data_IF_440742675971
#
_entry.id   IF_440742675971
#
_cell.length_a   1.000
_cell.length_b   1.000
_cell.length_c   1.000
_cell.angle_alpha   90.00
_cell.angle_beta   90.00
_cell.angle_gamma   90.00
#
_symmetry.space_group_name_H-M   'P 1'
#
loop_
_entity.id
_entity.type
_entity.pdbx_description
1 polymer ?
#
# COMPACT_ATOMS: atom_id res chain seq x y z
N UNK A 1 -26.61 0.45 3.17
CA UNK A 1 -26.22 -0.83 3.56
C UNK A 1 -24.51 -0.15 3.11
N UNK A 2 -23.71 -1.23 3.71
CA UNK A 2 -22.26 -0.91 3.20
C UNK A 2 -22.00 -1.77 2.37
N UNK A 3 -21.51 -0.91 0.80
CA UNK A 3 -20.92 -2.03 -0.01
C UNK A 3 -19.97 -1.05 -0.52
N UNK A 4 -19.32 0.29 -0.25
CA UNK A 4 -18.86 1.04 -0.87
C UNK A 4 -16.76 0.71 -0.97
N UNK A 5 -16.83 -0.16 0.03
CA UNK A 5 -15.90 -0.18 0.57
C UNK A 5 -14.77 -1.57 -0.67
N UNK A 6 -15.73 -2.16 -1.28
CA UNK A 6 -14.94 -3.06 -2.38
C UNK A 6 -14.77 -2.72 -3.64
N UNK A 7 -14.80 -2.04 -4.35
CA UNK A 7 -15.31 -1.20 -5.23
C UNK A 7 -14.06 -0.21 -5.56
N UNK A 8 -13.30 -0.03 -4.24
CA UNK A 8 -12.41 0.93 -4.40
C UNK A 8 -10.79 0.09 -4.73
N UNK A 9 -10.57 -0.71 -4.07
CA UNK A 9 -9.47 -2.26 -4.40
C UNK A 9 -9.98 -2.24 -5.99
N UNK A 10 -10.70 -2.66 -6.34
CA UNK A 10 -11.36 -2.93 -7.85
C UNK A 10 -10.74 -1.98 -8.95
N UNK A 11 -11.35 -0.86 -8.80
CA UNK A 11 -10.96 0.21 -9.79
C UNK A 11 -9.26 -0.05 -9.65
N UNK A 12 -8.64 0.54 -8.91
CA UNK A 12 -7.22 0.53 -9.10
C UNK A 12 -6.39 -0.51 -9.96
N UNK A 13 -7.27 -1.76 -9.32
CA UNK A 13 -6.64 -2.95 -10.01
C UNK A 13 -7.01 -3.48 -11.52
N UNK A 14 -8.58 -2.58 -11.87
CA UNK A 14 -8.90 -2.75 -12.83
C UNK A 14 -8.29 -1.46 -13.97
N UNK A 15 -8.04 -0.45 -13.44
CA UNK A 15 -7.10 0.73 -14.54
C UNK A 15 -5.19 -0.17 -14.27
N UNK A 16 -5.14 -0.71 -13.94
CA UNK A 16 -3.43 -1.46 -14.06
C UNK A 16 -4.31 -2.67 -15.18
N UNK A 17 -5.09 -3.11 -14.60
CA UNK A 17 -5.35 -4.47 -15.22
C UNK A 17 -5.57 -4.26 -16.71
N UNK A 18 -6.78 -3.42 -17.04
CA UNK A 18 -6.97 -3.06 -18.19
C UNK A 18 -5.81 -2.75 -19.65
N UNK A 19 -4.67 -2.22 -19.06
CA UNK A 19 -3.33 -2.78 -19.71
C UNK A 19 -2.35 -3.80 -19.65
N UNK A 20 -3.23 -4.60 -18.94
CA UNK A 20 -2.46 -5.87 -18.60
C UNK A 20 -2.72 -6.95 -19.43
N UNK A 21 -3.84 -6.65 -20.64
CA UNK A 21 -3.91 -7.75 -21.77
C UNK A 21 -2.61 -7.57 -22.62
N UNK A 22 -1.80 -7.17 -22.22
CA UNK A 22 -0.64 -6.44 -23.49
C UNK A 22 0.45 -7.37 -23.26
N UNK A 23 0.67 -8.21 -22.72
CA UNK A 23 2.28 -8.50 -22.39
C UNK A 23 2.42 -10.04 -22.33
N UNK A 24 2.03 -10.80 -22.81
CA UNK A 24 2.62 -12.44 -23.91
C UNK A 24 3.06 -12.34 -24.48
N UNK A 25 4.14 -12.34 -25.08
CA UNK A 25 5.12 -12.46 -26.32
C UNK A 25 4.93 -12.55 -27.44
N UNK A 26 5.57 -11.90 -27.90
CA UNK A 26 5.70 -11.51 -29.60
C UNK A 26 5.05 -10.62 -30.13
N UNK A 27 5.12 -9.46 -30.71
CA UNK A 27 4.47 -8.42 -31.75
C UNK A 27 3.19 -7.39 -31.21
N UNK A 28 3.10 -7.25 -29.92
CA UNK A 28 2.62 -6.24 -29.13
C UNK A 28 3.42 -4.74 -30.14
N UNK A 29 3.14 -4.15 -30.55
CA UNK A 29 3.29 -2.69 -31.31
C UNK A 29 4.34 -1.62 -30.03
N UNK A 30 5.09 -1.14 -30.11
CA UNK A 30 5.75 -0.37 -29.12
C UNK A 30 4.95 0.81 -28.85
N UNK A 31 3.74 1.07 -27.40
CA UNK A 31 3.17 2.10 -27.37
C UNK A 31 3.46 3.35 -27.35
N UNK A 32 3.27 4.19 -28.00
CA UNK A 32 3.57 5.51 -28.06
C UNK A 32 3.27 6.38 -27.01
N UNK A 33 3.85 7.53 -26.77
CA UNK A 33 3.43 8.35 -25.51
C UNK A 33 2.33 9.11 -25.67
N UNK A 34 1.40 8.76 -24.93
CA UNK A 34 -0.14 9.14 -24.77
C UNK A 34 -0.63 9.54 -23.73
N UNK A 35 -1.87 10.87 -23.70
CA UNK A 35 -2.93 11.01 -22.31
C UNK A 35 -3.90 10.46 -22.68
N UNK A 36 -4.74 9.49 -22.30
CA UNK A 36 -5.84 9.32 -22.20
C UNK A 36 -6.79 9.47 -20.84
N UNK A 37 -8.26 9.84 -21.25
CA UNK A 37 -9.48 9.82 -20.12
C UNK A 37 -9.95 9.17 -20.50
N UNK A 38 -10.56 8.57 -19.10
CA UNK A 38 -11.54 7.28 -19.67
C UNK A 38 -12.60 7.77 -18.54
N UNK A 39 -13.78 6.99 -18.66
CA UNK A 39 -14.95 7.47 -18.37
C UNK A 39 -15.88 5.75 -17.60
N UNK A 40 -16.08 5.30 -16.23
CA UNK A 40 -16.70 4.77 -16.16
C UNK A 40 -17.88 5.06 -16.25
N UNK A 41 -18.88 3.37 -16.80
CA UNK A 41 -20.06 3.46 -16.76
C UNK A 41 -20.85 2.65 -15.93
N UNK A 42 -22.36 2.71 -15.81
CA UNK A 42 -22.92 1.77 -14.96
C UNK A 42 -23.06 0.64 -16.16
N UNK A 43 -24.19 -0.37 -15.62
CA UNK A 43 -24.91 -1.25 -16.19
C UNK A 43 -25.69 -0.84 -17.58
N UNK A 44 -25.95 0.10 -17.57
CA UNK A 44 -27.08 0.78 -18.63
C UNK A 44 -25.89 1.50 -19.28
N UNK A 45 -24.56 1.47 -19.44
CA UNK A 45 -23.58 2.36 -20.48
C UNK A 45 -24.09 3.98 -19.67
N UNK A 46 -24.20 4.66 -18.31
CA UNK A 46 -24.49 5.52 -18.44
C UNK A 46 -23.05 6.16 -17.47
N UNK A 47 -22.34 7.49 -17.66
CA UNK A 47 -21.25 7.93 -17.24
C UNK A 47 -21.70 7.95 -15.19
N UNK A 48 -20.70 7.29 -14.96
CA UNK A 48 -20.80 7.29 -13.12
C UNK A 48 -19.14 7.32 -12.57
N UNK A 49 -18.86 8.45 -11.54
CA UNK A 49 -17.91 8.18 -11.11
C UNK A 49 -16.63 6.43 -11.04
N UNK A 50 -15.46 6.72 -11.32
CA UNK A 50 -14.40 7.87 -11.48
C UNK A 50 -14.46 7.79 -12.91
N UNK A 51 -14.18 9.01 -13.33
CA UNK A 51 -13.29 9.36 -14.01
C UNK A 51 -11.62 9.19 -13.81
N UNK A 52 -11.10 8.72 -14.59
CA UNK A 52 -9.55 8.41 -14.77
C UNK A 52 -8.14 9.24 -15.60
N UNK A 53 -7.41 9.60 -15.68
CA UNK A 53 -6.54 10.10 -16.87
C UNK A 53 -5.31 9.25 -16.60
N UNK A 54 -4.92 8.99 -17.79
CA UNK A 54 -3.84 7.81 -17.67
C UNK A 54 -3.19 8.31 -18.62
N UNK A 55 -1.72 8.96 -18.25
CA UNK A 55 -0.45 8.87 -19.24
C UNK A 55 0.67 7.82 -19.00
N UNK A 56 0.74 7.88 -20.23
CA UNK A 56 1.82 6.70 -20.57
C UNK A 56 3.24 7.15 -21.41
N UNK A 57 4.06 7.41 -20.87
CA UNK A 57 5.47 7.22 -21.20
C UNK A 57 6.58 6.43 -21.41
N UNK A 58 7.07 5.97 -22.34
CA UNK A 58 8.46 4.70 -21.88
C UNK A 58 7.64 3.80 -21.38
N UNK A 59 6.55 2.66 -22.06
CA UNK A 59 6.38 1.52 -20.61
C UNK A 59 6.02 1.87 -19.36
N UNK A 60 5.62 3.31 -18.85
CA UNK A 60 5.57 3.82 -17.58
C UNK A 60 4.08 3.84 -17.56
N UNK A 61 3.14 4.21 -16.71
CA UNK A 61 1.74 4.74 -16.74
C UNK A 61 1.49 5.38 -14.91
N UNK A 62 1.07 6.34 -15.33
CA UNK A 62 0.79 7.43 -13.61
C UNK A 62 -0.66 7.25 -14.40
N UNK A 63 -1.89 6.90 -13.55
CA UNK A 63 -3.22 6.58 -13.60
C UNK A 63 -3.72 8.09 -12.21
N UNK A 64 -4.75 8.57 -12.47
CA UNK A 64 -5.28 9.70 -11.94
C UNK A 64 -6.46 9.51 -11.87
N UNK A 65 -7.00 8.97 -10.29
CA UNK A 65 -8.51 8.64 -10.23
C UNK A 65 -8.90 9.67 -9.31
N UNK A 66 -9.98 10.54 -9.92
CA UNK A 66 -10.29 11.30 -9.00
C UNK A 66 -11.77 10.96 -8.01
N UNK A 67 -11.73 11.10 -6.95
CA UNK A 67 -13.18 11.00 -6.06
C UNK A 67 -13.26 11.24 -4.74
N UNK A 68 -14.76 12.29 -4.85
CA UNK A 68 -14.75 12.92 -3.73
C UNK A 68 -14.02 13.77 -3.23
N UNK A 69 -13.27 14.60 -4.19
CA UNK A 69 -12.53 15.64 -4.06
C UNK A 69 -10.48 15.05 -3.49
N UNK A 70 -10.92 13.89 -3.47
CA UNK A 70 -9.14 13.06 -3.43
C UNK A 70 -8.61 12.68 -4.56
N UNK A 71 -7.69 12.37 -5.45
CA UNK A 71 -7.26 12.41 -6.21
C UNK A 71 -6.32 11.18 -6.17
N UNK A 72 -6.49 9.44 -6.56
CA UNK A 72 -5.51 8.25 -5.93
C UNK A 72 -4.69 7.93 -7.06
N UNK A 73 -3.69 8.43 -7.13
CA UNK A 73 -2.36 8.43 -8.26
C UNK A 73 -1.65 6.98 -7.86
N UNK A 74 -1.24 6.08 -8.80
CA UNK A 74 -0.41 5.25 -9.43
C UNK A 74 0.20 5.48 -10.33
N UNK A 75 1.16 4.77 -10.14
CA UNK A 75 2.60 5.17 -11.52
C UNK A 75 3.79 3.50 -10.98
N UNK A 76 3.70 3.08 -12.20
CA UNK A 76 4.29 2.29 -12.30
C UNK A 76 4.17 1.17 -13.87
N UNK A 77 4.85 0.06 -14.21
CA UNK A 77 4.80 -0.66 -15.12
C UNK A 77 3.15 -1.33 -15.27
N UNK A 78 2.93 -1.60 -16.93
CA UNK A 78 1.83 -2.49 -16.94
C UNK A 78 1.53 -3.60 -16.60
N UNK A 79 2.95 -4.10 -16.00
CA UNK A 79 2.78 -5.78 -15.75
C UNK A 79 2.39 -5.63 -13.67
N UNK A 80 2.14 -6.83 -13.60
CA UNK A 80 2.24 -7.53 -11.92
C UNK A 80 3.46 -6.97 -10.99
N UNK A 81 4.05 -6.02 -11.58
CA UNK A 81 5.37 -5.35 -10.79
C UNK A 81 5.36 -4.30 -10.14
N UNK A 82 6.12 -3.88 -9.22
CA UNK A 82 5.58 -3.12 -7.90
C UNK A 82 4.78 -1.57 -8.46
N UNK A 83 4.07 -1.15 -8.16
CA UNK A 83 3.31 -0.32 -7.85
C UNK A 83 3.74 0.87 -7.07
N UNK A 84 3.82 2.36 -6.97
CA UNK A 84 3.61 3.36 -6.49
C UNK A 84 2.73 4.15 -6.48
N UNK A 85 1.99 4.07 -5.04
CA UNK A 85 0.84 5.05 -5.14
C UNK A 85 0.87 6.17 -4.18
N UNK A 86 0.44 7.34 -4.20
CA UNK A 86 0.07 8.10 -3.23
C UNK A 86 -1.62 8.61 -3.55
N UNK A 87 -1.62 9.34 -2.89
CA UNK A 87 -3.69 10.28 -2.50
C UNK A 87 -2.98 11.98 -2.40
N UNK A 88 -3.58 12.54 -3.30
CA UNK A 88 -3.67 14.04 -3.40
C UNK A 88 -5.08 13.97 -3.09
N UNK A 89 -5.07 15.53 -1.93
CA UNK A 89 -6.50 16.35 -1.38
C UNK A 89 -6.55 17.30 -2.42
N UNK A 90 -7.71 18.00 -2.72
CA UNK A 90 -8.15 19.11 -3.04
C UNK A 90 -7.51 20.27 -3.58
N UNK A 91 -7.06 20.61 -1.76
CA UNK A 91 -5.84 21.49 -1.76
C UNK A 91 -4.78 20.89 -2.40
N UNK A 92 -4.06 20.22 -2.60
CA UNK A 92 -3.06 20.16 -3.16
C UNK A 92 -2.03 18.92 -2.11
N UNK A 93 -2.41 18.82 -1.19
CA UNK A 93 -1.70 18.35 0.35
C UNK A 93 -2.07 16.42 -0.35
N UNK A 94 -0.54 15.77 -0.05
CA UNK A 94 -0.15 14.58 -0.31
C UNK A 94 -0.29 13.86 1.18
N UNK A 95 -1.49 12.90 1.33
CA UNK A 95 -1.64 12.36 2.38
C UNK A 95 -1.59 11.21 2.92
N UNK A 96 -1.08 10.37 1.62
CA UNK A 96 -0.61 8.39 1.59
C UNK A 96 0.23 8.38 0.55
N UNK A 97 1.29 7.56 0.56
CA UNK A 97 2.17 6.75 0.03
C UNK A 97 1.93 5.20 0.23
N UNK A 98 2.08 4.42 -0.83
CA UNK A 98 2.07 3.16 -0.83
C UNK A 98 3.45 2.71 -2.19
N UNK A 99 4.43 2.39 -1.56
CA UNK A 99 5.45 1.26 -2.43
C UNK A 99 5.34 -0.44 -2.10
N UNK A 100 4.49 -1.17 -3.41
CA UNK A 100 4.60 -2.50 -3.30
C UNK A 100 5.03 -3.67 -4.27
N UNK A 101 5.57 -4.44 -3.63
CA UNK A 101 6.48 -5.32 -4.09
C UNK A 101 5.69 -6.73 -3.36
N UNK A 102 5.58 -7.25 -4.53
CA UNK A 102 4.28 -8.89 -3.87
C UNK A 102 5.45 -10.11 -4.44
N UNK A 103 5.60 -11.16 -3.41
CA UNK A 103 5.83 -12.39 -3.82
C UNK A 103 5.15 -12.57 -4.92
N UNK A 104 6.10 -13.00 -5.85
CA UNK A 104 5.74 -13.79 -7.38
C UNK A 104 5.71 -15.06 -6.93
N UNK A 105 4.31 -15.63 -6.97
CA UNK A 105 3.69 -17.00 -6.58
C UNK A 105 3.73 -17.41 -7.91
N UNK A 106 5.17 -18.59 -8.62
CA UNK A 106 5.44 -18.89 -9.99
C UNK A 106 4.54 -19.43 -10.79
N UNK A 107 3.23 -19.65 -10.19
CA UNK A 107 1.64 -20.78 -10.39
C UNK A 107 0.78 -20.63 -10.75
N UNK A 108 0.04 -19.11 -10.03
CA UNK A 108 -1.35 -18.73 -10.17
C UNK A 108 -1.98 -18.05 -11.27
N UNK A 109 -1.31 -17.77 -12.46
CA UNK A 109 -1.75 -18.07 -13.82
C UNK A 109 -0.50 -17.77 -14.47
N UNK A 110 -0.77 -18.94 -14.70
CA UNK A 110 -0.93 -18.75 -16.80
C UNK A 110 -2.37 -18.21 -16.97
N UNK A 111 -1.85 -17.09 -17.53
CA UNK A 111 -2.66 -15.78 -17.81
C UNK A 111 -3.06 -16.02 -19.02
N UNK A 112 -4.53 -16.68 -19.38
CA UNK A 112 -5.12 -16.97 -20.82
C UNK A 112 -5.01 -16.27 -21.44
N UNK A 113 -3.88 -16.89 -22.58
CA UNK A 113 -3.51 -15.66 -23.87
C UNK A 113 -5.17 -15.34 -24.47
N UNK A 114 -5.20 -13.87 -24.06
CA UNK A 114 -6.25 -12.94 -24.53
C UNK A 114 -7.24 -13.45 -26.39
N UNK A 115 -7.94 -13.91 -26.38
CA UNK A 115 -8.75 -14.47 -27.76
C UNK A 115 -9.35 -13.44 -28.39
N UNK A 116 -8.54 -13.14 -29.89
CA UNK A 116 -9.50 -12.09 -30.66
C UNK A 116 -11.12 -12.33 -30.53
N UNK A 117 -11.68 -11.12 -30.61
CA UNK A 117 -13.06 -10.77 -31.26
C UNK A 117 -13.16 -11.03 -32.33
N UNK A 118 -14.22 -11.19 -33.52
CA UNK A 118 -14.60 -10.38 -34.64
C UNK A 118 -14.83 -9.00 -34.92
N UNK A 119 -15.27 -8.73 -33.33
CA UNK A 119 -15.81 -7.49 -33.24
C UNK A 119 -15.11 -6.48 -33.16
N UNK A 120 -15.34 -5.24 -34.15
CA UNK A 120 -14.09 -3.96 -34.40
C UNK A 120 -15.31 -2.53 -33.83
N UNK A 121 -14.85 -1.90 -32.67
CA UNK A 121 -15.83 -0.64 -33.12
C UNK A 121 -14.93 0.47 -32.85
N UNK A 122 -15.45 1.44 -32.59
CA UNK A 122 -15.06 3.17 -32.87
C UNK A 122 -15.86 3.64 -31.62
N UNK A 123 -14.43 4.39 -30.94
CA UNK A 123 -14.69 4.65 -29.40
C UNK A 123 -14.26 6.10 -29.39
N UNK A 124 -14.30 7.20 -29.19
CA UNK A 124 -14.34 8.69 -28.90
C UNK A 124 -13.33 8.82 -30.27
N UNK A 125 -13.55 8.34 -31.36
CA UNK A 125 -13.30 8.17 -32.80
C UNK A 125 -11.91 7.39 -32.96
N UNK A 126 -11.71 6.97 -32.15
CA UNK A 126 -10.75 5.52 -32.45
C UNK A 126 -11.00 4.37 -32.72
N UNK A 127 -10.55 3.37 -33.80
CA UNK A 127 -10.78 2.67 -34.37
C UNK A 127 -10.32 1.47 -33.36
N UNK A 128 -10.67 0.06 -32.68
CA UNK A 128 -10.21 -1.12 -31.64
C UNK A 128 -10.73 -2.31 -32.19
N UNK A 129 -10.03 -3.32 -31.67
CA UNK A 129 -10.44 -4.59 -31.94
C UNK A 129 -10.42 -5.06 -30.54
N UNK A 130 -11.96 -6.09 -30.31
CA UNK A 130 -11.97 -6.40 -29.20
C UNK A 130 -11.09 -7.90 -28.88
N UNK A 131 -10.74 -7.84 -27.58
CA UNK A 131 -10.10 -9.51 -27.30
C UNK A 131 -10.87 -9.72 -25.65
N UNK A 132 -11.18 -11.17 -25.45
CA UNK A 132 -11.12 -11.31 -24.55
C UNK A 132 -10.33 -12.49 -23.65
N UNK A 133 -10.09 -12.14 -22.72
CA UNK A 133 -9.58 -13.37 -22.21
C UNK A 133 -10.44 -13.68 -20.45
N UNK A 134 -11.03 -15.12 -20.72
CA UNK A 134 -11.33 -15.66 -19.69
C UNK A 134 -10.65 -16.16 -18.78
N UNK A 135 -10.92 -16.49 -17.36
CA UNK A 135 -10.24 -17.08 -16.77
C UNK A 135 -10.72 -19.08 -16.25
N UNK A 136 -10.35 -19.41 -16.27
CA UNK A 136 -10.21 -20.76 -15.75
C UNK A 136 -10.87 -20.59 -14.34
N UNK A 137 -12.06 -21.68 -14.30
CA UNK A 137 -12.58 -21.63 -13.17
C UNK A 137 -11.78 -22.41 -12.38
N UNK A 138 -11.31 -22.13 -10.86
CA UNK A 138 -10.67 -23.12 -9.78
C UNK A 138 -11.05 -24.22 -9.15
N UNK A 139 -12.36 -24.21 -9.62
CA UNK A 139 -13.37 -25.22 -9.10
C UNK A 139 -14.61 -25.13 -9.61
N UNK A 140 -15.62 -26.08 -9.89
CA UNK A 140 -16.80 -26.61 -10.42
C UNK A 140 -17.43 -25.59 -9.76
N UNK A 141 -18.21 -24.82 -10.33
CA UNK A 141 -19.42 -24.10 -10.05
C UNK A 141 -18.62 -22.17 -9.31
N UNK A 142 -17.48 -22.36 -9.47
CA UNK A 142 -17.08 -20.95 -9.03
C UNK A 142 -17.17 -19.99 -10.25
N UNK A 143 -17.17 -18.65 -9.95
CA UNK A 143 -17.71 -17.61 -10.84
C UNK A 143 -16.84 -17.27 -11.51
N UNK A 144 -16.86 -17.43 -13.51
CA UNK A 144 -15.74 -16.45 -14.35
C UNK A 144 -16.40 -15.19 -14.40
N UNK A 145 -15.48 -14.45 -14.07
CA UNK A 145 -15.48 -13.05 -14.92
C UNK A 145 -14.82 -13.14 -16.45
N UNK A 146 -15.55 -12.57 -17.07
CA UNK A 146 -14.67 -12.45 -18.92
C UNK A 146 -14.37 -10.82 -18.80
N UNK A 147 -13.38 -11.23 -19.29
CA UNK A 147 -12.42 -9.47 -19.18
C UNK A 147 -12.30 -8.93 -20.82
N UNK A 148 -13.17 -8.25 -21.16
CA UNK A 148 -13.21 -7.85 -22.58
C UNK A 148 -12.67 -6.33 -22.56
N UNK A 149 -11.26 -6.32 -24.29
CA UNK A 149 -10.60 -5.10 -23.84
C UNK A 149 -10.74 -4.94 -25.63
N UNK A 150 -10.87 -3.74 -25.95
CA UNK A 150 -11.15 -2.75 -26.74
C UNK A 150 -9.44 -2.18 -27.33
N UNK A 151 -8.72 -2.67 -28.04
CA UNK A 151 -7.33 -2.68 -27.91
C UNK A 151 -6.98 -1.71 -29.66
N UNK A 152 -7.02 -0.42 -29.59
CA UNK A 152 -5.97 0.14 -31.41
C UNK A 152 -5.02 -0.33 -31.60
N UNK A 153 -4.70 -0.06 -33.23
CA UNK A 153 -3.86 -0.88 -33.64
C UNK A 153 -2.41 -0.81 -33.19
N UNK A 154 -2.20 0.37 -32.71
CA UNK A 154 -1.27 0.89 -32.04
C UNK A 154 -0.99 0.45 -30.30
N UNK A 155 -1.74 -0.47 -30.04
CA UNK A 155 -1.62 -1.95 -28.21
C UNK A 155 -2.25 -0.56 -27.80
N UNK A 156 -3.14 0.34 -27.41
CA UNK A 156 -4.07 1.57 -26.66
C UNK A 156 -5.38 1.05 -26.35
N UNK A 157 -5.31 0.65 -25.00
CA UNK A 157 -6.89 0.11 -24.56
C UNK A 157 -7.78 1.04 -24.70
N UNK A 158 -8.94 1.30 -25.55
CA UNK A 158 -9.54 2.63 -25.48
C UNK A 158 -11.17 1.97 -24.53
N UNK A 159 -11.38 0.81 -24.29
CA UNK A 159 -12.51 0.47 -23.67
C UNK A 159 -12.31 -1.25 -22.88
N UNK A 160 -12.67 -1.43 -21.34
CA UNK A 160 -12.54 -2.89 -20.87
C UNK A 160 -14.22 -2.49 -20.36
N UNK A 161 -14.54 -3.77 -20.33
CA UNK A 161 -15.81 -4.81 -19.94
C UNK A 161 -15.26 -5.89 -18.85
N UNK A 162 -15.70 -5.55 -17.59
CA UNK A 162 -15.29 -7.57 -16.93
C UNK A 162 -16.98 -7.61 -17.15
N UNK A 163 -17.12 -8.89 -17.57
CA UNK A 163 -18.22 -9.28 -17.79
C UNK A 163 -18.72 -10.28 -16.30
N UNK A 164 -19.77 -10.46 -15.94
CA UNK A 164 -20.31 -11.71 -15.35
C UNK A 164 -21.35 -12.77 -15.92
N UNK A 165 -21.41 -13.92 -15.58
CA UNK A 165 -21.64 -14.92 -16.56
C UNK A 165 -23.18 -14.84 -17.39
N UNK A 166 -23.75 -13.74 -16.74
CA UNK A 166 -25.09 -13.55 -17.71
C UNK A 166 -24.83 -11.64 -18.81
N UNK A 167 -23.56 -12.16 -18.93
CA UNK A 167 -22.62 -10.51 -20.02
C UNK A 167 -23.17 -9.52 -19.74
N UNK A 168 -23.75 -9.16 -18.54
CA UNK A 168 -23.86 -7.66 -17.59
C UNK A 168 -22.38 -7.30 -17.21
N UNK A 169 -22.09 -6.29 -17.59
CA UNK A 169 -20.89 -5.78 -16.93
C UNK A 169 -20.66 -5.20 -15.70
N UNK A 170 -20.20 -6.10 -14.50
CA UNK A 170 -20.13 -5.66 -13.45
C UNK A 170 -18.84 -4.15 -13.11
N UNK A 171 -17.95 -3.91 -14.26
CA UNK A 171 -16.89 -3.12 -14.40
C UNK A 171 -16.91 -2.84 -15.97
N UNK A 172 -16.76 -1.52 -16.28
CA UNK A 172 -17.17 -1.14 -17.69
C UNK A 172 -16.30 0.30 -17.45
N UNK A 173 -15.15 0.43 -18.20
CA UNK A 173 -14.35 1.80 -19.06
C UNK A 173 -14.66 1.98 -20.23
N UNK A 174 -14.67 3.22 -20.89
CA UNK A 174 -14.84 3.72 -21.85
C UNK A 174 -14.24 4.95 -22.18
N UNK A 175 -13.14 5.11 -23.41
CA UNK A 175 -12.29 6.31 -23.67
C UNK A 175 -13.51 7.34 -23.74
N UNK A 176 -13.00 8.48 -23.50
CA UNK A 176 -13.50 9.62 -23.85
C UNK A 176 -12.97 10.69 -24.80
N UNK A 177 -11.03 10.96 -24.47
CA UNK A 177 -10.46 11.48 -24.98
C UNK A 177 -8.79 10.55 -24.67
N UNK A 178 -8.26 10.85 -26.47
CA UNK A 178 -7.35 10.39 -26.47
C UNK A 178 -6.30 11.62 -27.43
N UNK A 179 -4.99 11.67 -26.45
CA UNK A 179 -3.78 12.72 -27.11
C UNK A 179 -2.57 11.84 -27.64
N UNK A 180 -1.89 11.53 -28.36
CA UNK A 180 -0.71 11.36 -28.56
C UNK A 180 0.09 12.11 -29.02
N UNK A 181 1.17 12.16 -27.83
CA UNK A 181 1.64 13.08 -28.32
C UNK A 181 3.17 12.88 -27.43
N UNK A 182 4.28 13.50 -27.34
CA UNK A 182 5.62 13.33 -26.39
C UNK A 182 5.28 14.14 -24.97
N UNK A 183 5.21 12.82 -24.09
CA UNK A 183 5.28 13.45 -22.51
C UNK A 183 6.71 14.12 -21.90
N UNK A 184 6.49 15.24 -21.33
CA UNK A 184 7.42 15.55 -20.28
C UNK A 184 7.62 14.76 -19.09
N UNK A 185 9.11 14.86 -18.91
CA UNK A 185 8.92 13.92 -18.20
C UNK A 185 7.80 14.41 -15.97
N UNK A 186 8.21 15.78 -16.20
CA UNK A 186 7.07 16.40 -15.15
C UNK A 186 5.74 16.21 -15.11
N UNK A 187 5.46 15.61 -16.53
CA UNK A 187 4.36 14.87 -16.35
C UNK A 187 3.17 13.76 -15.83
N UNK A 188 4.51 12.65 -15.68
CA UNK A 188 4.72 10.88 -15.51
C UNK A 188 5.65 10.97 -14.01
N UNK A 189 6.65 11.79 -13.86
CA UNK A 189 7.49 11.68 -12.69
C UNK A 189 6.20 11.57 -11.55
N UNK A 190 6.56 10.68 -10.26
CA UNK A 190 6.18 11.20 -9.23
C UNK A 190 6.91 12.79 -8.17
N UNK A 191 6.10 13.02 -7.19
CA UNK A 191 7.21 14.28 -6.85
C UNK A 191 7.96 14.14 -5.96
N UNK A 192 9.25 14.01 -5.92
CA UNK A 192 10.27 13.63 -5.16
C UNK A 192 10.53 13.73 -3.97
N UNK A 193 9.45 14.43 -3.10
CA UNK A 193 9.57 14.74 -1.81
C UNK A 193 8.78 13.85 -1.04
N UNK A 194 7.71 13.00 -1.96
CA UNK A 194 6.84 12.03 -1.06
C UNK A 194 8.19 10.79 -1.16
N UNK A 195 9.09 10.81 -1.71
CA UNK A 195 9.98 9.49 -1.57
C UNK A 195 10.91 9.64 -0.42
N UNK A 196 10.83 9.94 0.75
CA UNK A 196 11.55 10.53 1.71
C UNK A 196 11.17 10.63 3.05
N UNK A 197 11.57 10.10 3.99
CA UNK A 197 11.09 9.85 5.38
C UNK A 197 11.06 11.45 5.85
N UNK A 198 11.59 12.19 5.83
CA UNK A 198 11.60 13.90 5.74
C UNK A 198 10.08 14.43 5.47
N UNK A 199 9.70 14.06 4.34
CA UNK A 199 7.98 14.43 4.33
C UNK A 199 7.48 13.83 5.45
N UNK A 200 7.22 12.99 5.30
CA UNK A 200 6.40 12.08 6.44
C UNK A 200 6.20 12.29 7.36
N UNK A 201 7.19 12.43 8.03
CA UNK A 201 8.08 12.63 9.61
C UNK A 201 8.24 13.98 9.90
N UNK A 202 8.20 15.14 8.88
CA UNK A 202 7.62 16.63 9.18
C UNK A 202 6.57 16.57 9.94
N UNK A 203 6.76 17.33 11.16
CA UNK A 203 5.08 17.00 12.30
C UNK A 203 4.60 18.35 11.88
N UNK A 204 3.46 18.19 11.88
CA UNK A 204 2.36 19.20 11.70
C UNK A 204 1.81 20.25 12.63
N UNK A 205 1.97 19.88 13.84
CA UNK A 205 2.25 21.17 14.88
C UNK A 205 3.85 21.20 15.70
N UNK A 206 3.70 21.82 16.30
CA UNK A 206 4.50 22.22 17.79
C UNK A 206 4.15 21.28 18.46
N UNK A 207 5.15 20.61 19.12
CA UNK A 207 4.54 19.49 20.26
C UNK A 207 5.74 19.80 20.91
N UNK A 208 5.09 20.25 22.39
CA UNK A 208 6.52 20.83 23.79
C UNK A 208 6.31 19.00 24.28
N UNK A 209 7.99 18.79 24.42
CA UNK A 209 8.63 17.91 25.26
C UNK A 209 7.02 17.48 26.52
N UNK A 210 6.97 16.21 26.69
CA UNK A 210 6.45 16.05 27.88
C UNK A 210 7.00 15.44 28.53
N UNK A 211 7.18 15.82 30.14
CA UNK A 211 8.60 14.91 31.04
C UNK A 211 7.77 13.99 31.64
N UNK A 212 6.22 13.61 31.23
CA UNK A 212 6.15 12.39 31.66
C UNK A 212 6.06 11.10 30.75
N UNK A 213 6.29 11.59 29.33
CA UNK A 213 6.56 10.37 28.46
C UNK A 213 8.25 10.80 28.18
N UNK A 214 9.18 10.62 28.74
CA UNK A 214 10.89 10.83 28.49
C UNK A 214 11.02 10.08 27.45
N UNK A 215 11.79 10.75 26.47
CA UNK A 215 12.62 9.58 25.27
C UNK A 215 13.30 8.51 25.96
N UNK A 216 13.48 7.72 25.24
CA UNK A 216 13.93 6.27 25.11
C UNK A 216 14.41 5.27 24.47
N UNK A 217 15.52 4.57 24.50
CA UNK A 217 15.81 3.54 23.32
C UNK A 217 15.67 1.97 24.41
N UNK A 218 15.02 1.19 23.77
CA UNK A 218 14.99 0.06 24.25
C UNK A 218 14.98 -1.34 23.16
N UNK A 219 15.49 -2.30 23.49
CA UNK A 219 16.10 -3.06 22.45
C UNK A 219 15.69 -4.57 23.32
N UNK A 220 15.04 -5.45 22.76
CA UNK A 220 14.47 -7.01 23.95
C UNK A 220 15.30 -7.49 22.13
N UNK A 221 15.13 -9.23 22.77
CA UNK A 221 15.51 -10.12 22.00
C UNK A 221 14.86 -11.54 22.52
N UNK A 222 14.47 -12.12 21.62
CA UNK A 222 14.43 -13.40 22.09
C UNK A 222 15.64 -14.29 22.24
N UNK A 223 15.36 -15.94 22.82
CA UNK A 223 16.61 -16.52 22.88
C UNK A 223 16.64 -17.13 21.43
N UNK A 224 15.98 -17.27 20.59
CA UNK A 224 15.98 -17.52 18.91
C UNK A 224 16.88 -16.41 18.15
N UNK A 225 17.26 -15.01 18.83
CA UNK A 225 17.97 -13.94 18.11
C UNK A 225 16.92 -13.28 17.23
N UNK A 226 15.84 -13.11 17.17
CA UNK A 226 14.94 -12.31 16.75
C UNK A 226 15.28 -10.95 17.66
N UNK A 227 14.85 -9.53 17.13
CA UNK A 227 15.26 -8.77 18.06
C UNK A 227 14.26 -7.85 17.48
N UNK A 228 13.60 -6.73 18.79
CA UNK A 228 12.83 -5.60 18.25
C UNK A 228 13.57 -4.42 19.22
N UNK A 229 13.89 -3.02 17.91
CA UNK A 229 14.27 -1.92 19.13
C UNK A 229 13.21 -0.96 18.75
N UNK A 230 13.11 -0.18 20.48
CA UNK A 230 11.89 0.69 20.93
C UNK A 230 12.37 1.82 20.97
N UNK A 231 12.13 3.09 20.34
CA UNK A 231 12.38 4.33 20.54
C UNK A 231 11.74 5.02 20.42
N UNK A 232 11.59 6.46 21.37
CA UNK A 232 10.88 7.30 21.58
C UNK A 232 11.68 8.95 21.68
N UNK A 233 10.66 9.66 20.37
CA UNK A 233 11.29 11.26 20.63
C UNK A 233 9.68 11.56 20.40
N UNK A 234 9.50 11.93 21.30
CA UNK A 234 8.13 12.57 21.85
C UNK A 234 7.33 13.71 20.78
N UNK A 235 6.50 13.25 20.27
CA UNK A 235 5.34 12.29 20.39
C UNK A 235 5.55 11.18 19.30
N UNK A 236 6.70 10.89 18.73
CA UNK A 236 6.80 10.16 17.72
C UNK A 236 7.13 8.48 18.44
N UNK A 237 7.04 7.29 18.03
CA UNK A 237 7.70 6.47 18.44
C UNK A 237 8.19 5.70 17.06
N UNK A 238 9.09 4.59 17.45
CA UNK A 238 9.66 3.74 16.42
C UNK A 238 9.36 2.11 16.89
N UNK A 239 9.22 1.24 16.72
CA UNK A 239 9.27 0.10 16.48
C UNK A 239 9.75 -0.51 14.98
N UNK A 240 11.08 -1.41 15.30
CA UNK A 240 11.53 -2.06 14.56
C UNK A 240 11.68 -3.49 15.43
N UNK A 241 11.03 -4.83 13.91
CA UNK A 241 11.30 -5.63 14.48
C UNK A 241 12.53 -6.63 13.35
N UNK A 242 13.34 -7.52 13.87
CA UNK A 242 13.65 -7.80 13.06
C UNK A 242 13.96 -10.15 13.47
N UNK A 243 13.35 -10.52 12.28
CA UNK A 243 13.14 -11.62 12.75
C UNK A 243 14.33 -12.67 11.96
N UNK A 244 14.61 -13.66 13.15
CA UNK A 244 16.08 -14.85 12.38
C UNK A 244 15.80 -15.01 10.71
N UNK A 245 14.96 -15.16 10.08
CA UNK A 245 14.38 -15.48 8.88
C UNK A 245 14.81 -14.68 7.83
N UNK A 246 15.06 -13.67 8.02
CA UNK A 246 15.34 -11.87 7.57
C UNK A 246 14.40 -11.52 7.21
N UNK A 247 13.26 -11.78 8.03
CA UNK A 247 11.64 -10.57 7.87
C UNK A 247 12.09 -9.34 8.65
N UNK A 248 11.67 -8.20 8.43
CA UNK A 248 12.29 -6.98 9.06
C UNK A 248 10.89 -6.16 8.99
N UNK A 249 10.48 -5.69 9.99
CA UNK A 249 9.10 -4.74 10.19
C UNK A 249 9.52 -3.34 10.85
N UNK A 250 9.27 -2.51 10.06
CA UNK A 250 9.39 -0.61 11.00
C UNK A 250 8.20 0.00 10.53
N UNK A 251 7.42 0.64 12.34
CA UNK A 251 6.81 1.15 12.03
C UNK A 251 7.35 2.52 12.83
N UNK A 252 7.37 3.64 12.38
CA UNK A 252 7.44 5.04 12.75
C UNK A 252 6.03 5.96 12.82
N UNK A 253 5.52 5.68 13.93
CA UNK A 253 4.60 7.00 14.13
C UNK A 253 3.74 7.65 15.32
N UNK A 254 3.24 9.08 15.08
CA UNK A 254 3.09 9.67 16.18
C UNK A 254 1.35 9.93 16.32
N UNK A 255 1.36 9.43 17.21
CA UNK A 255 -0.17 9.36 17.54
C UNK A 255 -1.01 10.41 17.80
N UNK A 256 -0.27 11.17 17.57
CA UNK A 256 -1.43 13.09 18.05
C UNK A 256 -1.32 13.03 17.06
N UNK A 257 -0.72 13.12 15.82
CA UNK A 257 -1.33 13.73 14.54
C UNK A 257 -1.74 12.54 13.53
N UNK A 258 -1.78 11.25 14.06
CA UNK A 258 -2.24 10.36 13.01
C UNK A 258 -1.37 10.22 11.60
N UNK A 259 -0.34 10.00 11.95
CA UNK A 259 0.86 10.21 10.69
C UNK A 259 1.94 8.97 10.96
N UNK A 260 2.64 8.66 10.15
CA UNK A 260 3.73 7.39 9.95
C UNK A 260 3.57 7.34 9.26
N UNK A 261 4.93 6.18 8.90
CA UNK A 261 5.73 5.35 8.46
C UNK A 261 5.75 3.58 9.08
N UNK A 262 5.08 2.80 7.87
CA UNK A 262 5.02 1.48 8.17
C UNK A 262 6.02 0.83 7.22
N UNK A 263 6.80 0.13 7.53
CA UNK A 263 7.94 -1.25 6.38
C UNK A 263 7.77 -2.17 6.77
N UNK A 264 7.50 -3.18 6.02
CA UNK A 264 7.97 -4.74 6.08
C UNK A 264 8.73 -5.26 4.89
N UNK A 265 9.09 -5.96 5.12
CA UNK A 265 10.13 -7.01 3.91
C UNK A 265 9.74 -8.29 4.69
N UNK A 266 9.73 -9.43 4.05
CA UNK A 266 9.44 -10.87 4.30
C UNK A 266 9.59 -11.48 3.06
N UNK A 267 10.58 -12.72 2.54
CA UNK A 267 10.58 -13.35 1.25
C UNK A 267 10.94 -11.87 0.49
N UNK A 268 10.32 -12.54 -0.58
CA UNK A 268 9.87 -11.42 -2.02
C UNK A 268 8.61 -10.74 -1.88
N UNK A 269 8.17 -10.42 -0.96
CA UNK A 269 7.22 -9.06 -0.36
C UNK A 269 7.72 -8.46 0.62
N UNK A 270 8.14 -6.89 -0.10
CA UNK A 270 7.82 -5.72 0.25
C UNK A 270 7.05 -4.84 0.18
N UNK A 271 6.69 -4.11 1.71
CA UNK A 271 5.59 -2.73 1.19
C UNK A 271 6.23 -1.59 1.74
N UNK A 272 6.28 -0.49 1.86
CA UNK A 272 6.21 0.75 2.37
C UNK A 272 4.63 1.54 2.28
N UNK A 273 4.08 2.07 3.59
CA UNK A 273 3.31 2.77 3.02
C UNK A 273 3.48 3.95 4.30
N UNK A 274 3.12 5.40 4.04
CA UNK A 274 3.38 6.40 4.78
C UNK A 274 1.93 7.54 4.61
N UNK A 275 1.76 7.89 5.73
CA UNK A 275 0.39 8.88 5.73
C UNK A 275 0.46 9.73 7.02
N UNK A 276 -0.65 10.39 6.15
CA UNK A 276 -0.40 12.06 6.67
C UNK A 276 -2.55 11.98 7.12
N UNK A 277 -2.65 12.56 8.28
CA UNK A 277 -4.18 13.06 8.79
C UNK A 277 -4.78 13.37 7.58
N UNK A 278 -6.25 13.06 7.06
CA UNK A 278 -6.90 13.82 5.92
C UNK A 278 -8.07 14.68 6.77
N UNK A 279 -8.28 15.93 6.25
CA UNK A 279 -9.21 17.21 6.64
C UNK A 279 -10.21 16.50 7.43
N UNK A 280 -10.67 15.20 7.42
CA UNK A 280 -11.81 14.38 7.43
C UNK A 280 -11.85 13.81 8.99
N UNK A 281 -10.12 14.08 9.42
CA UNK A 281 -9.81 13.79 10.34
C UNK A 281 -9.78 12.30 10.50
N UNK A 282 -9.80 11.41 9.60
CA UNK A 282 -9.64 10.53 9.89
C UNK A 282 -8.04 9.38 9.42
N UNK A 283 -8.00 8.96 10.16
CA UNK A 283 -6.70 8.08 10.22
C UNK A 283 -6.50 7.09 9.26
N UNK A 284 -5.72 7.59 8.04
CA UNK A 284 -5.34 6.62 6.82
C UNK A 284 -5.03 4.91 7.62
N UNK A 285 -4.17 4.98 8.34
CA UNK A 285 -3.26 4.66 9.62
C UNK A 285 -4.26 4.66 10.90
N UNK A 286 -4.48 2.90 11.22
CA UNK A 286 -4.35 2.39 12.47
C UNK A 286 -3.02 1.86 13.15
N UNK A 287 -2.26 2.75 13.70
CA UNK A 287 -0.70 2.14 14.37
C UNK A 287 -0.90 1.25 15.34
N UNK A 288 -1.83 1.61 15.94
CA UNK A 288 -1.89 0.44 17.19
C UNK A 288 -3.50 0.38 17.82
N UNK A 289 -3.55 -1.07 17.82
CA UNK A 289 -4.99 -1.63 17.95
C UNK A 289 -5.08 -2.28 19.68
N UNK A 290 -4.75 -1.29 20.81
CA UNK A 290 -4.52 -2.13 21.94
C UNK A 290 -6.46 -1.41 22.24
N UNK A 291 -6.75 -2.93 22.64
CA UNK A 291 -8.03 -3.15 23.04
C UNK A 291 -8.35 -2.65 24.66
N UNK A 292 -7.75 -2.27 25.70
CA UNK A 292 -7.42 -2.29 26.38
C UNK A 292 -6.37 -2.50 27.25
N UNK A 293 -6.00 -2.84 28.83
CA UNK A 293 -4.71 -2.87 29.60
C UNK A 293 -5.57 -3.53 30.77
N UNK A 294 -5.27 -4.84 31.19
CA UNK A 294 -5.49 -5.24 32.10
C UNK A 294 -4.68 -5.56 33.31
N UNK A 295 -4.22 -5.72 34.49
CA UNK A 295 -3.08 -6.35 35.20
C UNK A 295 -3.24 -7.38 35.37
N UNK A 296 -2.37 -8.31 35.28
CA UNK A 296 -2.21 -9.60 35.67
C UNK A 296 -1.77 -9.94 37.15
N UNK A 297 -1.39 -8.99 37.95
CA UNK A 297 -0.93 -8.79 39.43
C UNK A 297 0.03 -9.50 39.59
N UNK A 298 1.16 -10.08 38.45
CA UNK A 298 2.39 -10.03 38.78
C UNK A 298 3.85 -9.09 38.06
N UNK A 299 4.60 -8.88 39.47
CA UNK A 299 5.63 -8.16 39.12
C UNK A 299 7.12 -9.05 38.76
N UNK A 300 8.17 -8.32 38.28
CA UNK A 300 9.06 -8.97 37.86
C UNK A 300 10.04 -7.68 37.86
N UNK A 301 11.81 -8.29 37.93
CA UNK A 301 12.48 -7.45 37.74
C UNK A 301 13.70 -7.71 36.48
N UNK A 302 14.29 -6.59 35.28
CA UNK A 302 14.56 -6.47 34.18
C UNK A 302 15.67 -5.79 34.36
N UNK A 303 16.70 -6.03 34.23
CA UNK A 303 17.67 -5.18 34.06
C UNK A 303 17.68 -4.32 35.54
N UNK A 304 17.45 -4.46 36.41
CA UNK A 304 17.61 -3.46 37.44
C UNK A 304 16.00 -2.53 37.55
N UNK A 305 15.26 -2.65 36.40
CA UNK A 305 14.15 -1.83 36.45
C UNK A 305 12.84 -2.82 37.08
N UNK A 306 11.94 -2.36 38.13
CA UNK A 306 10.70 -3.33 38.04
C UNK A 306 9.82 -2.98 36.80
N UNK A 307 9.43 -4.35 37.09
CA UNK A 307 8.51 -4.48 35.93
C UNK A 307 6.72 -4.73 36.41
N UNK A 308 5.45 -4.79 35.77
CA UNK A 308 3.99 -5.35 35.97
C UNK A 308 3.60 -6.04 34.90
N UNK A 309 3.56 -7.01 35.01
CA UNK A 309 2.32 -7.75 33.69
C UNK A 309 1.14 -7.32 33.67
N UNK A 310 0.63 -6.97 32.30
CA UNK A 310 -0.47 -6.93 31.89
C UNK A 310 -0.94 -7.55 30.67
N UNK A 311 -1.92 -7.59 30.51
CA UNK A 311 -3.22 -8.51 29.10
C UNK A 311 -3.37 -6.95 28.13
N UNK A 312 -2.71 -6.73 27.04
CA UNK A 312 -3.19 -5.66 26.33
C UNK A 312 -4.09 -5.99 25.22
N UNK A 313 -4.77 -7.43 25.15
CA UNK A 313 -5.60 -7.80 23.79
C UNK A 313 -6.68 -8.23 24.84
N UNK A 314 -7.05 -8.29 25.89
CA UNK A 314 -7.97 -8.71 26.92
C UNK A 314 -9.49 -9.44 26.28
N UNK A 315 -9.58 -10.60 25.85
CA UNK A 315 -11.17 -10.86 25.77
C UNK A 315 -10.58 -11.49 24.00
N UNK A 316 -9.78 -10.83 23.55
CA UNK A 316 -9.06 -11.48 22.09
C UNK A 316 -8.88 -13.10 22.19
N UNK A 317 -9.65 -14.08 21.27
CA UNK A 317 -9.54 -15.70 20.76
C UNK A 317 -8.21 -15.49 19.91
N UNK A 318 -7.15 -16.57 20.23
CA UNK A 318 -6.15 -17.19 19.25
C UNK A 318 -5.26 -15.89 19.07
N UNK A 319 -4.36 -15.27 19.69
CA UNK A 319 -3.85 -14.01 19.64
C UNK A 319 -3.68 -13.44 21.34
N UNK A 320 -2.72 -12.90 21.62
CA UNK A 320 -2.52 -12.42 23.34
C UNK A 320 -1.49 -11.57 23.20
N UNK A 321 -1.36 -10.48 23.55
CA UNK A 321 -0.20 -9.77 23.89
C UNK A 321 -0.04 -9.20 25.22
N UNK A 322 1.49 -9.81 25.79
CA UNK A 322 0.95 -9.63 27.61
C UNK A 322 2.70 -8.72 27.57
N UNK A 323 2.68 -7.80 28.06
CA UNK A 323 3.57 -7.21 28.30
C UNK A 323 4.15 -7.02 30.07
N UNK A 324 5.85 -6.73 30.19
CA UNK A 324 6.10 -6.45 31.33
C UNK A 324 6.56 -5.02 31.24
N UNK A 325 5.61 -4.32 32.13
CA UNK A 325 5.60 -2.34 31.78
C UNK A 325 6.48 -1.95 32.91
N UNK A 326 6.91 -1.47 33.14
CA UNK A 326 7.88 -0.64 33.61
C UNK A 326 6.84 0.65 34.14
N UNK A 327 6.88 1.78 35.25
CA UNK A 327 5.85 2.62 36.05
C UNK A 327 5.38 3.57 35.56
N UNK A 328 6.32 4.03 33.99
CA UNK A 328 6.18 4.87 32.97
C UNK A 328 5.60 4.54 31.75
N UNK A 329 5.17 3.20 31.77
CA UNK A 329 4.83 2.29 30.53
C UNK A 329 5.79 1.68 29.65
N UNK A 330 6.74 1.35 30.26
CA UNK A 330 7.99 1.16 29.16
C UNK A 330 7.72 -0.45 29.24
N UNK A 331 7.84 -1.30 28.07
CA UNK A 331 8.08 -2.50 27.81
C UNK A 331 9.71 -3.05 28.19
N UNK A 332 9.59 -4.08 29.14
CA UNK A 332 11.15 -4.66 29.50
C UNK A 332 10.94 -6.19 29.61
N UNK A 333 9.78 -6.52 29.05
CA UNK A 333 9.25 -8.04 28.57
C UNK A 333 8.10 -8.02 27.52
N UNK A 334 7.86 -8.90 26.52
CA UNK A 334 6.72 -8.96 25.64
C UNK A 334 7.04 -10.46 25.19
N UNK A 335 5.49 -10.62 26.20
CA UNK A 335 4.58 -12.28 24.76
C UNK A 335 4.01 -12.44 23.99
N UNK A 336 4.21 -12.39 23.23
CA UNK A 336 3.53 -11.78 22.19
C UNK A 336 3.06 -13.53 21.12
N UNK A 337 1.66 -14.01 21.48
CA UNK A 337 1.08 -15.12 20.89
C UNK A 337 -0.32 -14.90 20.14
N UNK A 338 0.12 -15.88 19.63
CA UNK A 338 -0.92 -16.30 18.30
C UNK A 338 -1.45 -17.32 17.84
N UNK A 339 -1.87 -18.38 17.22
CA UNK A 339 -2.38 -19.44 16.88
C UNK A 339 -1.77 -20.53 17.05
N UNK A 340 -0.58 -20.51 16.68
CA UNK A 340 0.36 -21.70 17.32
C UNK A 340 1.45 -20.99 17.40
N UNK A 341 2.29 -20.13 17.68
CA UNK A 341 3.80 -19.47 18.36
C UNK A 341 2.88 -18.25 19.61
N UNK A 342 4.48 -18.92 20.57
CA UNK A 342 5.26 -18.03 21.14
C UNK A 342 5.83 -17.46 21.28
N UNK A 343 6.47 -15.98 21.24
CA UNK A 343 7.65 -15.69 20.98
C UNK A 343 7.68 -14.83 22.54
N UNK A 344 8.47 -14.70 23.65
CA UNK A 344 8.99 -13.97 24.38
C UNK A 344 10.30 -13.07 23.93
N UNK A 345 10.15 -11.69 24.29
CA UNK A 345 10.88 -10.85 24.17
C UNK A 345 11.79 -10.41 25.68
N UNK A 346 12.92 -10.29 25.82
CA UNK A 346 13.03 -9.94 26.66
C UNK A 346 14.36 -9.09 26.69
N UNK A 347 14.17 -7.41 27.28
CA UNK A 347 15.10 -6.47 27.20
C UNK A 347 16.20 -6.80 27.66
N UNK A 348 17.68 -6.22 26.53
CA UNK A 348 18.72 -6.73 26.75
C UNK A 348 19.52 -5.15 26.81
N UNK A 349 18.43 -4.29 26.40
CA UNK A 349 19.32 -3.14 26.92
C UNK A 349 18.45 -2.17 26.78
N UNK A 350 18.38 -1.46 28.06
CA UNK A 350 17.41 -0.21 28.15
C UNK A 350 17.90 1.00 28.52
N UNK A 351 17.58 2.28 28.55
CA UNK A 351 17.94 3.70 28.31
C UNK A 351 17.20 4.59 27.90
N UNK A 352 16.95 5.39 29.09
CA UNK A 352 16.03 7.05 29.13
C UNK A 352 16.98 8.33 29.07
N UNK A 353 16.78 8.32 27.57
CA UNK A 353 17.48 9.04 26.90
C UNK A 353 17.39 10.27 25.92
N UNK A 354 17.36 11.34 25.33
CA UNK A 354 17.11 12.06 24.31
C UNK A 354 17.33 11.06 23.29
N UNK A 355 16.54 10.89 22.06
CA UNK A 355 16.69 10.42 20.89
C UNK A 355 15.87 11.58 19.91
N UNK A 356 16.73 11.92 18.99
CA UNK A 356 17.05 12.47 18.22
C UNK A 356 15.78 12.12 16.53
N UNK A 357 14.82 12.80 15.94
CA UNK A 357 14.41 12.30 14.79
C UNK A 357 14.74 10.96 13.95
N UNK A 358 15.92 12.10 13.86
CA UNK A 358 16.96 11.32 12.75
C UNK A 358 17.52 9.70 12.99
N UNK A 359 17.48 9.56 14.60
CA UNK A 359 17.65 8.03 14.75
C UNK A 359 16.50 7.07 14.53
N UNK A 360 15.08 7.89 14.38
CA UNK A 360 14.11 6.96 13.55
C UNK A 360 13.15 6.97 12.19
N UNK A 361 14.47 7.22 11.41
CA UNK A 361 14.42 7.54 9.91
C UNK A 361 14.27 5.95 9.49
N UNK A 362 13.30 5.95 8.19
CA UNK A 362 13.97 4.40 7.33
C UNK A 362 15.55 4.42 6.96
N UNK A 363 16.40 4.07 6.36
CA UNK A 363 17.08 4.05 5.22
C UNK A 363 16.63 4.80 3.79
N UNK A 364 17.22 5.27 3.14
CA UNK A 364 17.15 6.01 1.99
C UNK A 364 16.58 5.27 1.22
N UNK A 365 17.42 3.99 0.95
CA UNK A 365 17.17 2.64 0.09
C UNK A 365 15.61 2.13 0.16
N UNK A 366 15.00 2.62 1.57
CA UNK A 366 13.85 2.01 1.28
C UNK A 366 13.05 3.20 0.26
N UNK A 367 12.71 3.99 0.21
CA UNK A 367 12.05 4.82 -0.54
C UNK A 367 12.91 5.23 -2.12
N UNK A 368 13.98 4.19 -2.15
CA UNK A 368 14.62 4.74 -3.69
C UNK A 368 13.89 3.85 -4.80
N UNK A 369 13.50 4.83 -5.70
CA UNK A 369 12.44 3.52 -6.97
C UNK A 369 13.02 2.77 -6.87
N UNK A 370 14.47 2.70 -7.97
CA UNK A 370 15.44 1.43 -8.59
C UNK A 370 15.40 0.12 -7.20
N UNK A 371 15.41 0.67 -6.29
CA UNK A 371 15.04 -0.64 -5.14
C UNK A 371 13.88 -1.47 -5.13
N UNK A 372 12.96 -0.80 -5.66
CA UNK A 372 11.47 -1.42 -5.92
C UNK A 372 11.47 -1.92 -7.37
N UNK A 373 12.83 -1.51 -8.10
CA UNK A 373 12.42 -1.77 -9.95
C UNK A 373 11.70 -0.95 -10.84
N UNK A 374 11.43 0.17 -10.00
CA UNK A 374 11.28 1.24 -10.92
C UNK A 374 11.56 2.76 -11.26
N UNK A 375 12.05 2.86 -12.55
CA UNK A 375 13.03 3.93 -12.90
C UNK A 375 13.28 5.42 -11.68
N UNK A 376 14.31 5.80 -11.91
CA UNK A 376 14.61 7.01 -10.92
C UNK A 376 14.00 8.06 -11.71
N UNK A 377 13.63 8.82 -10.54
CA UNK A 377 12.74 10.35 -10.93
C UNK A 377 13.89 10.62 -11.64
N UNK A 378 13.60 11.69 -13.22
CA UNK A 378 14.86 12.05 -13.93
C UNK A 378 15.27 13.82 -13.77
#
# INVERSE_FOLDING_TARGET
MKTAAITGTIACIAFAAAAVAQSNLDASPVQPDYVAVTQALDKNGKPVDPTVTITHHDGMFLSETLRDGTKSIGFGPASNDPVLRWSRQADGQITFLELLLRDRKPDAAKTETPQPLAEVSTVAGERCRWRETASKSPSPGTFIAREQTCVTDDGIVIETRLLAPNDVPIYHTRLTSLDRRAIAPAEIDPPSEILTAEFWLRPIRSHNADPSQPDFDITLETVSGSTIRLLRHYPWHYREQRDGGGSVSIKIWNRLEAQGISYRQAGGHRRLTAARPTDDGSASFKFDETTGKISLGKAEAVLGESCEWFDLMPGVQDAGNRECLTRDGLPLKLDISGMNLALPYTATSFRRRAVALSEMRLPAEAFSLDEWGLPAVR
#
